data_IF_774806734623
#
_entry.id   IF_774806734623
#
_cell.length_a   1.000
_cell.length_b   1.000
_cell.length_c   1.000
_cell.angle_alpha   90.00
_cell.angle_beta   90.00
_cell.angle_gamma   90.00
#
_symmetry.space_group_name_H-M   'P 1'
#
loop_
_entity.id
_entity.type
_entity.pdbx_description
1 polymer ?
2 non-polymer ?
3 non-polymer ?
4 water ?
#
# COMPACT_ATOMS: atom_id res chain seq x y z
N UNK A 1 11.51 16.11 -19.03
CA UNK A 1 10.74 15.72 -17.81
C UNK A 1 10.34 14.25 -17.97
N UNK A 2 10.13 13.59 -16.82
CA UNK A 2 9.48 12.28 -16.82
C UNK A 2 8.30 12.33 -15.84
N UNK A 3 7.45 11.30 -15.94
CA UNK A 3 6.30 11.13 -15.07
C UNK A 3 6.44 9.81 -14.33
N UNK A 4 6.33 9.87 -13.00
CA UNK A 4 6.41 8.70 -12.13
C UNK A 4 5.08 8.65 -11.37
N UNK A 5 4.39 7.50 -11.48
CA UNK A 5 3.12 7.30 -10.82
C UNK A 5 3.18 6.06 -9.92
N UNK A 6 2.51 6.16 -8.75
CA UNK A 6 2.39 5.05 -7.83
C UNK A 6 0.92 4.94 -7.41
N UNK A 7 0.32 3.77 -7.70
CA UNK A 7 -1.12 3.57 -7.56
C UNK A 7 -1.41 2.46 -6.53
N UNK A 8 -2.34 2.76 -5.61
CA UNK A 8 -2.81 1.78 -4.63
C UNK A 8 -4.34 1.79 -4.59
N UNK A 9 -4.95 1.11 -3.61
CA UNK A 9 -6.41 1.03 -3.53
C UNK A 9 -7.08 2.40 -3.40
N UNK A 10 -6.45 3.36 -2.70
CA UNK A 10 -7.15 4.59 -2.33
C UNK A 10 -6.88 5.72 -3.33
N UNK A 11 -5.77 5.67 -4.07
CA UNK A 11 -5.40 6.80 -4.91
C UNK A 11 -4.16 6.46 -5.74
N UNK A 12 -3.94 7.28 -6.78
CA UNK A 12 -2.70 7.30 -7.52
C UNK A 12 -1.99 8.64 -7.27
N UNK A 13 -0.69 8.54 -7.00
CA UNK A 13 0.18 9.71 -6.89
C UNK A 13 0.97 9.87 -8.19
N UNK A 14 0.89 11.06 -8.79
CA UNK A 14 1.60 11.38 -10.00
C UNK A 14 2.64 12.46 -9.71
N UNK A 15 3.88 12.19 -10.14
CA UNK A 15 4.98 13.12 -9.96
C UNK A 15 5.54 13.45 -11.33
N UNK A 16 5.31 14.71 -11.75
CA UNK A 16 6.01 15.30 -12.87
C UNK A 16 7.34 15.87 -12.36
N UNK A 17 8.44 15.33 -12.90
CA UNK A 17 9.78 15.57 -12.37
C UNK A 17 10.73 15.87 -13.52
N UNK A 18 11.71 16.74 -13.24
CA UNK A 18 12.93 16.87 -14.02
C UNK A 18 14.10 16.45 -13.12
N UNK A 19 14.81 15.38 -13.51
CA UNK A 19 15.73 14.69 -12.61
C UNK A 19 15.05 14.39 -11.27
N UNK A 20 15.63 14.91 -10.18
CA UNK A 20 15.07 14.74 -8.85
C UNK A 20 14.23 15.94 -8.42
N UNK A 21 13.99 16.89 -9.34
CA UNK A 21 13.19 18.08 -9.04
C UNK A 21 11.71 17.84 -9.36
N UNK A 22 10.83 18.05 -8.36
CA UNK A 22 9.39 17.89 -8.51
C UNK A 22 8.79 19.15 -9.12
N UNK A 23 8.33 19.06 -10.38
CA UNK A 23 7.58 20.14 -11.02
C UNK A 23 6.18 20.23 -10.42
N UNK A 24 5.42 19.12 -10.46
CA UNK A 24 4.07 19.08 -9.90
C UNK A 24 3.74 17.66 -9.41
N UNK A 25 2.87 17.58 -8.40
CA UNK A 25 2.29 16.33 -7.90
C UNK A 25 0.77 16.44 -7.94
N UNK A 26 0.11 15.37 -8.39
CA UNK A 26 -1.35 15.32 -8.50
C UNK A 26 -1.81 13.95 -8.00
N UNK A 27 -2.96 13.90 -7.32
CA UNK A 27 -3.59 12.66 -6.92
C UNK A 27 -4.85 12.43 -7.76
N UNK A 28 -5.01 11.19 -8.20
CA UNK A 28 -6.23 10.71 -8.83
C UNK A 28 -6.74 9.49 -8.04
N UNK A 29 -7.84 8.90 -8.48
CA UNK A 29 -8.29 7.63 -7.91
C UNK A 29 -7.28 6.55 -8.27
N UNK A 30 -7.31 5.47 -7.47
CA UNK A 30 -6.60 4.23 -7.76
C UNK A 30 -6.92 3.70 -9.15
N UNK A 31 -5.93 3.03 -9.75
CA UNK A 31 -6.04 2.45 -11.08
C UNK A 31 -5.46 1.05 -10.97
N UNK A 32 -6.32 0.06 -11.16
CA UNK A 32 -5.97 -1.34 -10.97
C UNK A 32 -6.56 -2.15 -12.13
N UNK A 33 -5.71 -2.77 -12.98
CA UNK A 33 -6.20 -3.47 -14.17
C UNK A 33 -6.98 -4.74 -13.85
N UNK A 34 -7.05 -5.15 -12.57
CA UNK A 34 -7.99 -6.23 -12.24
C UNK A 34 -9.42 -5.72 -12.09
N UNK A 35 -9.62 -4.41 -11.85
CA UNK A 35 -10.95 -3.89 -11.56
C UNK A 35 -11.43 -2.93 -12.65
N UNK A 36 -10.51 -2.47 -13.49
CA UNK A 36 -10.80 -1.40 -14.44
C UNK A 36 -10.25 -1.84 -15.79
N UNK A 37 -11.06 -1.61 -16.83
CA UNK A 37 -10.65 -1.91 -18.20
C UNK A 37 -9.66 -0.84 -18.66
N UNK A 38 -9.02 -1.12 -19.80
CA UNK A 38 -8.10 -0.17 -20.41
C UNK A 38 -8.80 1.20 -20.61
N UNK A 39 -10.02 1.18 -21.15
CA UNK A 39 -10.68 2.45 -21.43
C UNK A 39 -11.04 3.25 -20.16
N UNK A 40 -11.45 2.55 -19.08
CA UNK A 40 -11.75 3.21 -17.82
C UNK A 40 -10.47 3.83 -17.24
N UNK A 41 -9.35 3.10 -17.32
CA UNK A 41 -8.06 3.64 -16.91
C UNK A 41 -7.71 4.91 -17.70
N UNK A 42 -7.80 4.85 -19.04
CA UNK A 42 -7.56 5.99 -19.91
C UNK A 42 -8.47 7.16 -19.54
N UNK A 43 -9.75 6.88 -19.29
CA UNK A 43 -10.71 7.95 -18.99
C UNK A 43 -10.39 8.61 -17.63
N UNK A 44 -10.08 7.78 -16.63
CA UNK A 44 -9.78 8.23 -15.28
C UNK A 44 -8.52 9.10 -15.29
N UNK A 45 -7.50 8.67 -16.06
CA UNK A 45 -6.31 9.47 -16.36
C UNK A 45 -6.71 10.81 -16.96
N UNK A 46 -7.50 10.75 -18.05
CA UNK A 46 -7.79 11.89 -18.89
C UNK A 46 -8.55 12.96 -18.09
N UNK A 47 -9.39 12.50 -17.16
CA UNK A 47 -10.26 13.37 -16.38
C UNK A 47 -9.56 13.85 -15.10
N UNK A 48 -8.56 13.09 -14.62
CA UNK A 48 -7.96 13.35 -13.31
C UNK A 48 -6.75 14.28 -13.36
N UNK A 49 -6.00 14.28 -14.46
CA UNK A 49 -4.74 15.02 -14.53
C UNK A 49 -4.95 16.39 -15.15
N UNK A 50 -4.20 17.45 -14.74
CA UNK A 50 -4.32 18.76 -15.38
C UNK A 50 -3.79 18.74 -16.82
N UNK A 51 -4.19 19.74 -17.60
CA UNK A 51 -3.78 19.94 -18.99
C UNK A 51 -2.26 19.92 -19.13
N UNK A 52 -1.56 20.63 -18.23
CA UNK A 52 -0.11 20.78 -18.28
C UNK A 52 0.59 19.44 -18.39
N UNK A 53 -0.02 18.38 -17.82
CA UNK A 53 0.53 17.04 -17.84
C UNK A 53 0.50 16.44 -19.25
N UNK A 54 -0.45 16.90 -20.07
CA UNK A 54 -0.70 16.31 -21.38
C UNK A 54 0.00 17.11 -22.48
N UNK A 55 0.42 18.35 -22.20
CA UNK A 55 1.03 19.20 -23.20
C UNK A 55 2.55 19.15 -23.07
N UNK A 56 3.04 18.59 -21.94
CA UNK A 56 4.45 18.56 -21.55
C UNK A 56 5.19 17.48 -22.33
N UNK A 57 6.36 17.83 -22.87
CA UNK A 57 7.31 16.89 -23.45
C UNK A 57 7.82 15.98 -22.33
N UNK A 58 7.44 14.68 -22.36
CA UNK A 58 7.88 13.66 -21.41
C UNK A 58 8.77 12.64 -22.10
N UNK A 59 9.94 12.34 -21.52
CA UNK A 59 10.84 11.31 -22.05
C UNK A 59 10.33 9.88 -21.76
N UNK A 60 9.92 9.58 -20.52
CA UNK A 60 9.27 8.31 -20.21
C UNK A 60 8.21 8.50 -19.12
N UNK A 61 7.40 7.45 -18.96
CA UNK A 61 6.42 7.33 -17.90
C UNK A 61 6.74 6.01 -17.17
N UNK A 62 6.99 6.12 -15.85
CA UNK A 62 7.18 4.98 -14.97
C UNK A 62 5.93 4.87 -14.11
N UNK A 63 5.21 3.75 -14.27
CA UNK A 63 3.99 3.51 -13.50
C UNK A 63 4.21 2.27 -12.64
N UNK A 64 3.86 2.37 -11.36
CA UNK A 64 3.79 1.20 -10.46
C UNK A 64 2.40 1.15 -9.84
N UNK A 65 1.83 -0.05 -9.77
CA UNK A 65 0.47 -0.13 -9.24
C UNK A 65 0.14 -1.49 -8.65
N UNK A 66 -0.79 -1.53 -7.68
CA UNK A 66 -1.45 -2.76 -7.27
C UNK A 66 -2.04 -3.44 -8.51
N UNK A 67 -1.91 -4.76 -8.60
CA UNK A 67 -2.58 -5.48 -9.68
C UNK A 67 -1.78 -5.46 -10.99
N UNK A 68 -0.65 -4.75 -11.03
CA UNK A 68 0.25 -4.78 -12.18
C UNK A 68 1.27 -5.90 -11.98
N UNK A 69 0.81 -7.15 -11.98
CA UNK A 69 1.62 -8.25 -11.43
C UNK A 69 1.78 -9.40 -12.43
N UNK A 70 1.34 -9.21 -13.67
CA UNK A 70 1.53 -10.17 -14.74
C UNK A 70 1.80 -9.41 -16.04
N UNK A 71 2.32 -10.09 -17.06
CA UNK A 71 2.62 -9.47 -18.35
C UNK A 71 1.35 -8.83 -18.92
N UNK A 72 0.26 -9.59 -18.85
CA UNK A 72 -1.02 -9.21 -19.43
C UNK A 72 -1.60 -7.98 -18.71
N UNK A 73 -1.57 -7.97 -17.37
CA UNK A 73 -2.13 -6.86 -16.62
C UNK A 73 -1.30 -5.59 -16.82
N UNK A 74 0.02 -5.77 -16.96
CA UNK A 74 0.92 -4.64 -17.15
C UNK A 74 0.63 -3.99 -18.50
N UNK A 75 0.25 -4.80 -19.51
CA UNK A 75 -0.07 -4.38 -20.87
C UNK A 75 -1.25 -3.43 -20.92
N UNK A 76 -2.32 -3.80 -20.19
CA UNK A 76 -3.54 -2.99 -20.09
C UNK A 76 -3.16 -1.57 -19.66
N UNK A 77 -2.42 -1.46 -18.54
CA UNK A 77 -1.99 -0.18 -18.01
C UNK A 77 -1.10 0.54 -19.01
N UNK A 78 -0.22 -0.24 -19.65
CA UNK A 78 0.77 0.33 -20.55
C UNK A 78 0.06 0.97 -21.75
N UNK A 79 -0.92 0.22 -22.30
CA UNK A 79 -1.71 0.67 -23.44
C UNK A 79 -2.39 2.01 -23.12
N UNK A 80 -3.06 2.09 -21.94
CA UNK A 80 -3.66 3.34 -21.49
C UNK A 80 -2.64 4.49 -21.47
N UNK A 81 -1.50 4.28 -20.79
CA UNK A 81 -0.45 5.31 -20.64
C UNK A 81 0.07 5.74 -22.00
N UNK A 82 0.39 4.75 -22.84
CA UNK A 82 0.91 5.02 -24.18
C UNK A 82 -0.12 5.79 -25.01
N UNK A 83 -1.43 5.51 -24.83
CA UNK A 83 -2.46 6.22 -25.57
C UNK A 83 -2.59 7.65 -25.06
N UNK A 84 -2.41 7.84 -23.74
CA UNK A 84 -2.70 9.13 -23.12
C UNK A 84 -1.53 10.10 -23.26
N UNK A 85 -0.29 9.58 -23.37
CA UNK A 85 0.93 10.37 -23.25
C UNK A 85 1.84 10.27 -24.48
N UNK A 86 1.65 9.26 -25.32
CA UNK A 86 2.37 9.09 -26.58
C UNK A 86 3.88 9.01 -26.34
N UNK A 87 4.26 8.24 -25.33
CA UNK A 87 5.64 8.16 -24.90
C UNK A 87 5.90 6.77 -24.29
N UNK A 88 7.15 6.25 -24.35
CA UNK A 88 7.53 5.02 -23.65
C UNK A 88 6.99 4.96 -22.21
N UNK A 89 6.32 3.85 -21.87
CA UNK A 89 5.75 3.64 -20.55
C UNK A 89 6.19 2.27 -20.03
N UNK A 90 6.65 2.26 -18.76
CA UNK A 90 7.17 1.09 -18.09
C UNK A 90 6.31 0.83 -16.85
N UNK A 91 5.63 -0.34 -16.85
CA UNK A 91 4.64 -0.66 -15.83
C UNK A 91 5.21 -1.76 -14.94
N UNK A 92 5.23 -1.53 -13.62
CA UNK A 92 5.71 -2.52 -12.66
C UNK A 92 4.75 -2.62 -11.48
N UNK A 93 5.02 -3.55 -10.55
CA UNK A 93 4.12 -3.78 -9.45
C UNK A 93 4.38 -2.76 -8.32
N UNK A 94 3.42 -2.64 -7.39
CA UNK A 94 3.60 -1.84 -6.18
C UNK A 94 4.70 -2.42 -5.28
N UNK A 95 4.95 -3.73 -5.39
CA UNK A 95 6.01 -4.36 -4.60
C UNK A 95 7.38 -3.91 -5.10
N UNK A 96 7.60 -3.87 -6.42
CA UNK A 96 8.89 -3.41 -6.95
C UNK A 96 9.06 -1.92 -6.67
N UNK A 97 7.95 -1.18 -6.63
CA UNK A 97 8.03 0.23 -6.22
C UNK A 97 8.61 0.34 -4.80
N UNK A 98 8.15 -0.52 -3.88
CA UNK A 98 8.63 -0.48 -2.50
C UNK A 98 10.12 -0.81 -2.48
N UNK A 99 10.49 -1.90 -3.17
CA UNK A 99 11.88 -2.36 -3.19
C UNK A 99 12.79 -1.25 -3.73
N UNK A 100 12.46 -0.73 -4.92
CA UNK A 100 13.34 0.25 -5.56
C UNK A 100 13.34 1.57 -4.80
N UNK A 101 12.16 1.95 -4.27
CA UNK A 101 12.03 3.21 -3.56
C UNK A 101 12.79 3.17 -2.23
N UNK A 102 12.79 2.00 -1.56
CA UNK A 102 13.40 1.83 -0.26
C UNK A 102 14.89 1.51 -0.34
N UNK A 103 15.35 0.84 -1.41
CA UNK A 103 16.68 0.27 -1.41
C UNK A 103 17.58 0.81 -2.53
N UNK A 104 16.97 1.38 -3.58
CA UNK A 104 17.75 1.88 -4.71
C UNK A 104 18.44 0.70 -5.41
N UNK A 105 19.77 0.60 -5.28
CA UNK A 105 20.57 -0.50 -5.81
C UNK A 105 21.24 -1.32 -4.72
N UNK A 106 20.82 -1.16 -3.46
CA UNK A 106 21.29 -2.00 -2.37
C UNK A 106 20.31 -3.16 -2.17
N UNK A 107 20.73 -4.19 -1.40
CA UNK A 107 19.95 -5.38 -1.09
C UNK A 107 19.30 -5.27 0.28
N UNK A 108 18.12 -5.88 0.42
CA UNK A 108 17.49 -5.97 1.73
C UNK A 108 16.05 -6.45 1.61
N UNK A 109 15.34 -6.37 2.73
CA UNK A 109 13.98 -6.86 2.84
C UNK A 109 13.05 -5.65 2.80
N UNK A 110 12.18 -5.57 1.77
CA UNK A 110 11.23 -4.46 1.68
C UNK A 110 9.85 -4.98 2.04
N UNK A 111 9.15 -4.23 2.92
CA UNK A 111 7.83 -4.64 3.38
C UNK A 111 6.83 -3.50 3.19
N UNK A 112 5.59 -3.86 2.84
CA UNK A 112 4.48 -2.90 2.70
C UNK A 112 3.43 -3.21 3.78
N UNK A 113 3.03 -2.22 4.58
CA UNK A 113 1.85 -2.39 5.41
C UNK A 113 0.87 -1.29 5.00
N UNK A 114 -0.13 -1.69 4.21
CA UNK A 114 -1.11 -0.78 3.60
C UNK A 114 -2.51 -1.41 3.69
N UNK A 115 -3.31 -1.27 2.63
CA UNK A 115 -4.59 -1.95 2.59
C UNK A 115 -4.36 -3.44 2.78
N UNK A 116 -3.42 -4.00 2.00
CA UNK A 116 -2.91 -5.34 2.24
C UNK A 116 -1.48 -5.22 2.76
N UNK A 117 -0.77 -6.35 2.81
CA UNK A 117 0.63 -6.31 3.19
C UNK A 117 1.45 -7.13 2.21
N UNK A 118 2.76 -6.88 2.19
CA UNK A 118 3.60 -7.57 1.23
C UNK A 118 5.04 -7.49 1.73
N UNK A 119 5.89 -8.35 1.17
CA UNK A 119 7.30 -8.40 1.56
C UNK A 119 8.10 -9.07 0.45
N UNK A 120 9.41 -8.74 0.37
CA UNK A 120 10.27 -9.40 -0.60
C UNK A 120 11.72 -9.25 -0.17
N UNK A 121 12.57 -10.09 -0.76
CA UNK A 121 14.00 -9.86 -0.72
C UNK A 121 14.39 -9.26 -2.06
N UNK A 122 15.09 -8.12 -2.01
CA UNK A 122 15.47 -7.44 -3.22
C UNK A 122 17.00 -7.41 -3.29
N UNK A 123 17.57 -7.85 -4.41
CA UNK A 123 19.01 -8.06 -4.51
C UNK A 123 19.70 -6.80 -5.04
N UNK A 124 18.99 -5.65 -5.06
CA UNK A 124 19.53 -4.42 -5.60
C UNK A 124 19.15 -4.21 -7.07
N UNK A 125 18.60 -5.24 -7.71
CA UNK A 125 18.19 -5.15 -9.11
C UNK A 125 16.81 -5.74 -9.36
N UNK A 126 16.54 -6.93 -8.78
CA UNK A 126 15.31 -7.67 -8.94
C UNK A 126 14.82 -8.20 -7.58
N UNK A 127 13.53 -8.51 -7.51
CA UNK A 127 12.96 -9.24 -6.40
C UNK A 127 13.35 -10.71 -6.55
N UNK A 128 13.97 -11.28 -5.52
CA UNK A 128 14.52 -12.64 -5.59
C UNK A 128 13.60 -13.61 -4.88
N UNK A 129 12.78 -13.09 -3.98
CA UNK A 129 11.97 -13.96 -3.14
C UNK A 129 10.78 -13.15 -2.65
N UNK A 130 9.61 -13.78 -2.58
CA UNK A 130 8.42 -13.02 -2.25
C UNK A 130 7.43 -13.93 -1.52
N UNK A 131 7.39 -13.84 -0.19
CA UNK A 131 6.43 -14.64 0.57
C UNK A 131 5.00 -14.27 0.11
N UNK A 132 4.11 -15.27 -0.09
CA UNK A 132 2.78 -14.90 -0.57
C UNK A 132 1.99 -14.23 0.55
N UNK A 133 1.44 -13.06 0.25
CA UNK A 133 0.69 -12.33 1.28
C UNK A 133 -0.63 -13.05 1.58
N UNK A 134 -1.34 -13.49 0.54
CA UNK A 134 -2.53 -14.34 0.73
C UNK A 134 -3.88 -13.61 0.69
N UNK A 135 -3.88 -12.26 0.69
CA UNK A 135 -5.12 -11.50 0.53
C UNK A 135 -5.81 -11.34 1.87
N UNK A 136 -6.94 -10.63 1.88
CA UNK A 136 -7.49 -10.13 3.15
C UNK A 136 -8.09 -11.24 4.00
N UNK A 137 -8.49 -12.35 3.37
CA UNK A 137 -9.11 -13.44 4.14
C UNK A 137 -8.04 -14.41 4.66
N UNK A 138 -7.14 -14.87 3.77
CA UNK A 138 -6.20 -15.92 4.08
C UNK A 138 -4.85 -15.36 4.55
N UNK A 139 -4.68 -14.04 4.58
CA UNK A 139 -3.35 -13.55 4.98
C UNK A 139 -3.33 -12.03 5.14
N UNK A 140 -2.40 -11.34 4.46
CA UNK A 140 -2.25 -9.90 4.60
C UNK A 140 -2.07 -9.56 6.08
N UNK A 141 -1.25 -10.38 6.76
CA UNK A 141 -0.96 -10.13 8.18
C UNK A 141 -0.42 -8.70 8.37
N UNK A 142 -0.84 -8.02 9.44
CA UNK A 142 -0.30 -6.71 9.76
C UNK A 142 -0.88 -5.59 8.87
N UNK A 143 -1.79 -5.92 7.94
CA UNK A 143 -2.33 -4.89 7.03
C UNK A 143 -3.49 -4.13 7.70
N UNK A 144 -3.92 -3.00 7.10
CA UNK A 144 -5.15 -2.33 7.50
C UNK A 144 -6.34 -3.31 7.52
N UNK A 145 -6.47 -4.17 6.51
CA UNK A 145 -7.65 -5.03 6.45
C UNK A 145 -7.60 -6.07 7.57
N UNK A 146 -6.39 -6.56 7.90
CA UNK A 146 -6.26 -7.52 9.00
C UNK A 146 -6.69 -6.88 10.32
N UNK A 147 -6.30 -5.61 10.52
CA UNK A 147 -6.70 -4.87 11.72
C UNK A 147 -8.23 -4.80 11.77
N UNK A 148 -8.82 -4.33 10.65
CA UNK A 148 -10.25 -4.11 10.54
C UNK A 148 -11.00 -5.42 10.76
N UNK A 149 -10.46 -6.51 10.21
CA UNK A 149 -11.08 -7.81 10.36
C UNK A 149 -11.15 -8.24 11.84
N UNK A 150 -10.04 -8.13 12.58
CA UNK A 150 -10.07 -8.49 14.00
C UNK A 150 -10.95 -7.52 14.83
N UNK A 151 -10.85 -6.23 14.54
CA UNK A 151 -11.65 -5.23 15.25
C UNK A 151 -13.14 -5.56 15.08
N UNK A 152 -13.58 -5.73 13.82
CA UNK A 152 -15.00 -5.98 13.55
C UNK A 152 -15.47 -7.33 14.12
N UNK A 153 -14.58 -8.33 14.09
CA UNK A 153 -14.84 -9.60 14.77
C UNK A 153 -15.15 -9.38 16.26
N UNK A 154 -14.34 -8.54 16.91
CA UNK A 154 -14.50 -8.17 18.31
C UNK A 154 -15.76 -7.34 18.51
N UNK A 155 -16.07 -6.41 17.58
CA UNK A 155 -17.28 -5.61 17.70
C UNK A 155 -18.49 -6.53 17.76
N UNK A 156 -18.56 -7.49 16.82
CA UNK A 156 -19.74 -8.35 16.76
C UNK A 156 -19.84 -9.23 18.01
N UNK A 157 -18.70 -9.60 18.61
CA UNK A 157 -18.72 -10.43 19.82
C UNK A 157 -18.89 -9.60 21.09
N UNK A 158 -18.93 -8.25 20.95
CA UNK A 158 -19.04 -7.32 22.07
C UNK A 158 -17.80 -7.34 22.98
N UNK A 159 -16.63 -7.67 22.42
CA UNK A 159 -15.41 -7.84 23.20
C UNK A 159 -14.62 -6.54 23.27
N UNK A 160 -14.83 -5.65 22.27
CA UNK A 160 -14.16 -4.36 22.23
C UNK A 160 -14.74 -3.43 23.29
N UNK A 161 -14.01 -2.36 23.67
CA UNK A 161 -14.55 -1.35 24.60
C UNK A 161 -15.83 -0.73 24.04
N UNK A 162 -16.81 -0.45 24.91
CA UNK A 162 -18.08 0.05 24.43
C UNK A 162 -17.88 1.38 23.68
N UNK A 163 -17.02 2.25 24.21
CA UNK A 163 -16.76 3.54 23.56
C UNK A 163 -16.41 3.35 22.08
N UNK A 164 -15.56 2.36 21.76
CA UNK A 164 -15.10 2.08 20.40
C UNK A 164 -16.26 1.56 19.56
N UNK A 165 -17.07 0.66 20.14
CA UNK A 165 -18.18 0.07 19.43
C UNK A 165 -19.20 1.16 19.07
N UNK A 166 -19.55 2.00 20.04
CA UNK A 166 -20.53 3.07 19.84
C UNK A 166 -20.01 4.05 18.78
N UNK A 167 -18.74 4.44 18.89
CA UNK A 167 -18.15 5.40 17.97
C UNK A 167 -18.12 4.80 16.55
N UNK A 168 -17.78 3.51 16.43
CA UNK A 168 -17.73 2.82 15.16
C UNK A 168 -19.12 2.85 14.50
N UNK A 169 -20.16 2.49 15.27
CA UNK A 169 -21.50 2.38 14.71
C UNK A 169 -22.00 3.76 14.30
N UNK A 170 -21.65 4.76 15.09
CA UNK A 170 -22.11 6.10 14.82
C UNK A 170 -21.38 6.69 13.63
N UNK A 171 -20.03 6.59 13.63
CA UNK A 171 -19.23 7.22 12.59
C UNK A 171 -19.62 6.66 11.22
N UNK A 172 -19.81 5.34 11.11
CA UNK A 172 -20.05 4.65 9.85
C UNK A 172 -21.54 4.47 9.57
N UNK A 173 -22.41 4.91 10.51
CA UNK A 173 -23.85 4.77 10.38
C UNK A 173 -24.21 3.30 10.10
N UNK A 174 -23.80 2.41 11.01
CA UNK A 174 -23.94 0.97 10.86
C UNK A 174 -24.62 0.40 12.11
N UNK A 175 -25.16 -0.81 11.98
CA UNK A 175 -25.59 -1.66 13.06
C UNK A 175 -24.89 -3.01 12.81
N UNK A 176 -24.96 -3.97 13.76
CA UNK A 176 -24.33 -5.29 13.55
C UNK A 176 -24.81 -5.95 12.25
N UNK A 177 -26.11 -5.86 12.01
CA UNK A 177 -26.69 -6.40 10.79
C UNK A 177 -26.10 -5.73 9.55
N UNK A 178 -25.98 -4.39 9.57
CA UNK A 178 -25.46 -3.67 8.40
C UNK A 178 -23.99 -4.01 8.15
N UNK A 179 -23.19 -4.25 9.23
CA UNK A 179 -21.81 -4.71 9.15
C UNK A 179 -21.73 -5.99 8.31
N UNK A 180 -22.63 -6.95 8.56
CA UNK A 180 -22.58 -8.24 7.90
C UNK A 180 -22.85 -7.97 6.41
N UNK A 181 -23.83 -7.12 6.18
CA UNK A 181 -24.21 -6.78 4.83
C UNK A 181 -23.02 -6.18 4.05
N UNK A 182 -22.33 -5.19 4.64
CA UNK A 182 -21.18 -4.54 4.01
C UNK A 182 -20.10 -5.56 3.70
N UNK A 183 -19.76 -6.41 4.69
CA UNK A 183 -18.61 -7.29 4.58
C UNK A 183 -18.90 -8.40 3.57
N UNK A 184 -20.11 -8.99 3.65
CA UNK A 184 -20.46 -10.21 2.92
C UNK A 184 -21.15 -9.92 1.59
N UNK A 185 -21.74 -8.74 1.40
CA UNK A 185 -22.60 -8.56 0.23
C UNK A 185 -22.25 -7.36 -0.64
N UNK A 186 -21.36 -6.47 -0.18
CA UNK A 186 -21.12 -5.21 -0.87
C UNK A 186 -19.72 -5.24 -1.46
N UNK A 187 -19.48 -4.50 -2.57
CA UNK A 187 -18.16 -4.47 -3.23
C UNK A 187 -16.99 -4.07 -2.32
N UNK A 188 -15.80 -4.63 -2.57
CA UNK A 188 -14.56 -4.15 -1.98
C UNK A 188 -14.62 -4.20 -0.46
N UNK A 189 -15.01 -5.35 0.14
CA UNK A 189 -15.05 -5.45 1.60
C UNK A 189 -13.65 -5.21 2.19
N UNK A 190 -12.60 -5.61 1.47
CA UNK A 190 -11.23 -5.40 1.97
C UNK A 190 -10.98 -3.92 2.24
N UNK A 191 -11.47 -3.05 1.36
CA UNK A 191 -11.24 -1.61 1.50
C UNK A 191 -11.95 -1.05 2.73
N UNK A 192 -13.17 -1.51 2.98
CA UNK A 192 -13.91 -1.10 4.16
C UNK A 192 -13.19 -1.58 5.43
N UNK A 193 -12.76 -2.85 5.47
CA UNK A 193 -12.00 -3.33 6.62
C UNK A 193 -10.73 -2.49 6.78
N UNK A 194 -10.03 -2.19 5.66
CA UNK A 194 -8.75 -1.46 5.76
C UNK A 194 -8.96 -0.02 6.27
N UNK A 195 -10.14 0.57 5.99
CA UNK A 195 -10.51 1.89 6.48
C UNK A 195 -10.50 1.96 8.01
N UNK A 196 -10.76 0.83 8.70
CA UNK A 196 -10.71 0.72 10.16
C UNK A 196 -9.33 1.07 10.74
N UNK A 197 -8.28 0.83 9.96
CA UNK A 197 -6.93 1.21 10.34
C UNK A 197 -6.83 2.71 10.60
N UNK A 198 -7.53 3.52 9.80
CA UNK A 198 -7.54 4.95 10.03
C UNK A 198 -8.41 5.31 11.23
N UNK A 199 -9.56 4.65 11.36
CA UNK A 199 -10.48 4.88 12.46
C UNK A 199 -9.76 4.60 13.80
N UNK A 200 -9.06 3.46 13.91
CA UNK A 200 -8.52 2.99 15.18
C UNK A 200 -7.34 3.88 15.62
N UNK A 201 -6.71 4.56 14.65
CA UNK A 201 -5.49 5.30 14.91
C UNK A 201 -5.76 6.42 15.90
N UNK A 202 -7.01 6.90 15.99
CA UNK A 202 -7.34 7.94 16.95
C UNK A 202 -7.50 7.42 18.38
N UNK A 203 -7.45 6.10 18.58
CA UNK A 203 -7.83 5.49 19.86
C UNK A 203 -6.63 4.74 20.46
N UNK A 204 -5.42 5.16 20.08
CA UNK A 204 -4.22 4.41 20.43
C UNK A 204 -3.96 4.46 21.95
N UNK A 205 -4.57 5.41 22.65
CA UNK A 205 -4.41 5.48 24.10
C UNK A 205 -5.11 4.28 24.76
N UNK A 206 -5.99 3.58 24.06
CA UNK A 206 -6.68 2.44 24.67
C UNK A 206 -5.82 1.18 24.63
N UNK A 207 -5.70 0.48 25.77
CA UNK A 207 -5.02 -0.81 25.85
C UNK A 207 -5.52 -1.75 24.77
N UNK A 208 -6.85 -1.72 24.52
CA UNK A 208 -7.41 -2.65 23.54
C UNK A 208 -6.76 -2.44 22.16
N UNK A 209 -6.63 -1.18 21.75
CA UNK A 209 -6.16 -0.85 20.40
C UNK A 209 -4.64 -1.11 20.31
N UNK A 210 -3.86 -0.75 21.35
CA UNK A 210 -2.45 -1.09 21.36
C UNK A 210 -2.27 -2.60 21.22
N UNK A 211 -3.02 -3.39 21.99
CA UNK A 211 -2.89 -4.84 21.94
C UNK A 211 -3.28 -5.38 20.57
N UNK A 212 -4.32 -4.82 19.97
CA UNK A 212 -4.69 -5.21 18.60
C UNK A 212 -3.57 -4.95 17.58
N UNK A 213 -2.96 -3.76 17.61
CA UNK A 213 -1.85 -3.45 16.72
C UNK A 213 -0.67 -4.37 16.98
N UNK A 214 -0.29 -4.56 18.26
CA UNK A 214 0.91 -5.38 18.54
C UNK A 214 0.73 -6.81 18.02
N UNK A 215 -0.44 -7.39 18.28
CA UNK A 215 -0.79 -8.73 17.84
C UNK A 215 -0.67 -8.90 16.31
N UNK A 216 -1.23 -7.95 15.56
CA UNK A 216 -1.25 -8.02 14.10
C UNK A 216 0.13 -7.76 13.51
N UNK A 217 0.87 -6.80 14.09
CA UNK A 217 2.24 -6.53 13.66
C UNK A 217 3.14 -7.74 13.97
N UNK A 218 2.97 -8.37 15.16
CA UNK A 218 3.78 -9.55 15.47
C UNK A 218 3.50 -10.67 14.46
N UNK A 219 2.23 -10.80 14.08
CA UNK A 219 1.83 -11.83 13.12
C UNK A 219 2.53 -11.63 11.78
N UNK A 220 2.65 -10.38 11.34
CA UNK A 220 3.34 -10.10 10.10
C UNK A 220 4.82 -10.52 10.17
N UNK A 221 5.48 -10.20 11.29
CA UNK A 221 6.86 -10.61 11.48
C UNK A 221 7.00 -12.12 11.53
N UNK A 222 6.14 -12.84 12.30
CA UNK A 222 6.28 -14.28 12.47
C UNK A 222 6.04 -15.00 11.13
N UNK A 223 5.04 -14.53 10.34
CA UNK A 223 4.57 -15.31 9.21
C UNK A 223 5.20 -14.78 7.91
N UNK A 224 5.75 -13.57 7.90
CA UNK A 224 6.32 -13.04 6.66
C UNK A 224 7.80 -12.68 6.82
N UNK A 225 8.11 -11.66 7.62
CA UNK A 225 9.48 -11.13 7.72
C UNK A 225 10.47 -12.24 8.06
N UNK A 226 10.07 -13.14 8.96
CA UNK A 226 11.07 -14.06 9.47
C UNK A 226 11.28 -15.27 8.54
N UNK A 227 10.57 -15.30 7.39
CA UNK A 227 10.90 -16.26 6.33
C UNK A 227 12.15 -15.81 5.57
N UNK A 228 12.56 -14.53 5.70
CA UNK A 228 13.76 -14.04 5.04
C UNK A 228 14.95 -14.06 6.01
N UNK A 229 16.16 -13.83 5.48
CA UNK A 229 17.37 -13.69 6.27
C UNK A 229 17.36 -12.33 7.00
N UNK A 230 16.42 -12.16 7.95
CA UNK A 230 16.03 -10.86 8.47
C UNK A 230 17.03 -10.30 9.49
N UNK A 231 17.96 -11.11 10.02
CA UNK A 231 18.96 -10.61 10.96
C UNK A 231 20.20 -10.10 10.23
N UNK A 232 20.29 -10.39 8.93
CA UNK A 232 21.52 -10.13 8.20
C UNK A 232 21.37 -9.06 7.12
N UNK A 233 20.16 -8.50 6.93
CA UNK A 233 19.93 -7.45 5.93
C UNK A 233 19.04 -6.37 6.53
N UNK A 234 19.09 -5.11 6.03
CA UNK A 234 18.19 -4.07 6.52
C UNK A 234 16.77 -4.48 6.10
N UNK A 235 15.81 -4.22 7.00
CA UNK A 235 14.40 -4.39 6.73
C UNK A 235 13.82 -2.98 6.67
N UNK A 236 13.11 -2.65 5.57
CA UNK A 236 12.59 -1.31 5.39
C UNK A 236 11.10 -1.40 5.07
N UNK A 237 10.30 -0.46 5.58
CA UNK A 237 8.85 -0.47 5.49
C UNK A 237 8.35 0.76 4.73
N UNK A 238 7.23 0.54 4.04
CA UNK A 238 6.49 1.61 3.38
C UNK A 238 5.00 1.33 3.58
N UNK A 239 4.18 2.38 3.58
CA UNK A 239 2.74 2.16 3.54
C UNK A 239 2.01 2.90 4.67
N UNK A 240 0.68 3.03 4.56
CA UNK A 240 -0.04 3.94 5.44
C UNK A 240 -0.10 3.38 6.86
N UNK A 241 -0.22 2.05 6.98
CA UNK A 241 -0.26 1.39 8.28
C UNK A 241 1.10 1.46 8.98
N UNK A 242 2.17 1.13 8.25
CA UNK A 242 3.53 1.20 8.78
C UNK A 242 3.82 2.61 9.28
N UNK A 243 3.40 3.60 8.48
CA UNK A 243 3.71 4.99 8.77
C UNK A 243 2.93 5.48 9.99
N UNK A 244 1.62 5.23 9.99
CA UNK A 244 0.77 5.70 11.06
C UNK A 244 1.08 4.97 12.37
N UNK A 245 1.57 3.72 12.31
CA UNK A 245 1.79 3.00 13.55
C UNK A 245 3.29 2.72 13.78
N UNK A 246 4.14 3.68 13.38
CA UNK A 246 5.58 3.51 13.29
C UNK A 246 6.19 3.15 14.65
N UNK A 247 5.71 3.76 15.75
CA UNK A 247 6.25 3.52 17.09
C UNK A 247 6.04 2.06 17.51
N UNK A 248 4.82 1.54 17.35
CA UNK A 248 4.49 0.16 17.65
C UNK A 248 5.24 -0.81 16.73
N UNK A 249 5.36 -0.47 15.44
CA UNK A 249 6.12 -1.27 14.51
C UNK A 249 7.57 -1.38 14.99
N UNK A 250 8.17 -0.23 15.36
CA UNK A 250 9.56 -0.24 15.80
C UNK A 250 9.71 -1.14 17.04
N UNK A 251 8.73 -1.06 17.96
CA UNK A 251 8.73 -1.88 19.16
C UNK A 251 8.71 -3.35 18.79
N UNK A 252 7.85 -3.75 17.83
CA UNK A 252 7.77 -5.14 17.40
C UNK A 252 9.09 -5.61 16.78
N UNK A 253 9.69 -4.77 15.94
CA UNK A 253 11.04 -5.00 15.45
C UNK A 253 12.02 -5.40 16.55
N UNK A 254 12.10 -4.59 17.64
CA UNK A 254 13.05 -4.82 18.72
C UNK A 254 12.75 -6.15 19.40
N UNK A 255 11.47 -6.49 19.55
CA UNK A 255 11.08 -7.78 20.12
C UNK A 255 11.70 -8.93 19.32
N UNK A 256 11.85 -8.77 18.01
CA UNK A 256 12.39 -9.81 17.14
C UNK A 256 13.87 -9.57 16.86
N UNK A 257 14.49 -8.65 17.64
CA UNK A 257 15.92 -8.45 17.60
C UNK A 257 16.40 -7.64 16.39
N UNK A 258 15.53 -6.82 15.76
CA UNK A 258 15.97 -5.97 14.64
C UNK A 258 15.71 -4.49 14.94
N UNK A 259 16.45 -3.64 14.21
CA UNK A 259 16.36 -2.20 14.30
C UNK A 259 15.73 -1.74 12.99
N UNK A 260 14.48 -1.26 13.08
CA UNK A 260 13.74 -0.73 11.93
C UNK A 260 13.92 0.78 11.94
N UNK A 261 14.82 1.28 11.10
CA UNK A 261 14.98 2.72 11.10
C UNK A 261 14.45 3.34 9.80
N UNK A 262 13.94 2.53 8.87
CA UNK A 262 13.33 3.17 7.69
C UNK A 262 11.86 2.78 7.63
N UNK A 263 10.99 3.77 7.91
CA UNK A 263 9.55 3.63 7.73
C UNK A 263 9.05 4.87 6.98
N UNK A 264 8.56 4.66 5.76
CA UNK A 264 8.13 5.79 4.93
C UNK A 264 6.64 5.65 4.64
N UNK A 265 5.99 6.79 4.41
CA UNK A 265 4.58 6.75 4.06
C UNK A 265 4.40 6.12 2.68
N UNK A 266 5.15 6.59 1.68
CA UNK A 266 5.09 6.07 0.32
C UNK A 266 6.51 5.89 -0.24
N UNK A 267 6.70 5.09 -1.32
CA UNK A 267 8.01 4.95 -1.95
C UNK A 267 8.34 6.06 -2.96
N UNK A 268 7.46 7.07 -3.09
CA UNK A 268 7.55 8.03 -4.19
C UNK A 268 8.88 8.79 -4.15
N UNK A 269 9.26 9.33 -2.97
CA UNK A 269 10.52 10.06 -2.86
C UNK A 269 11.71 9.21 -3.34
N UNK A 270 11.70 7.92 -2.97
CA UNK A 270 12.74 6.97 -3.36
C UNK A 270 12.72 6.64 -4.85
N UNK A 271 11.51 6.60 -5.43
CA UNK A 271 11.35 6.28 -6.85
C UNK A 271 11.87 7.43 -7.71
N UNK A 272 11.66 8.68 -7.27
CA UNK A 272 12.19 9.82 -8.01
C UNK A 272 13.71 9.76 -8.09
N UNK A 273 14.34 9.42 -6.94
CA UNK A 273 15.79 9.25 -6.86
C UNK A 273 16.22 8.10 -7.78
N UNK A 274 15.51 6.97 -7.73
CA UNK A 274 15.88 5.78 -8.48
C UNK A 274 15.90 6.05 -9.98
N UNK A 275 14.91 6.79 -10.48
CA UNK A 275 14.76 6.94 -11.92
C UNK A 275 15.59 8.13 -12.42
N UNK A 276 16.37 8.76 -11.52
CA UNK A 276 17.32 9.79 -11.88
C UNK A 276 18.71 9.20 -12.17
N UNK A 277 19.02 8.02 -11.61
CA UNK A 277 20.22 7.23 -11.90
C UNK A 277 20.11 6.62 -13.31
#
# INVERSE_FOLDING_TARGET
MKLIAESGSTKTEWSLVEGEHLIQRVFTEGLNPFFQTRREISRSIRLGLPDSFFKRKLEQVFFYGAGCTSAEKKSVVEASLVAQFKTPAYVESDLLAAARGLFQHDSGIACILGTGSNSCFYDGHVIVKNVRAGGYILGDEGSGAALGKQFLSDVLKKLAPQVLIDDFFEKYDLTPHDVMDVVYNRPFPNRFLAEQSCFLADYLRLDYVKGLLLSNLRSFFLRNVMQYDYLNYPIRFVGSVAYNYADLLHQVGKEFGVELSVVEETPMGGLIKYHAFPPDDPES
#
